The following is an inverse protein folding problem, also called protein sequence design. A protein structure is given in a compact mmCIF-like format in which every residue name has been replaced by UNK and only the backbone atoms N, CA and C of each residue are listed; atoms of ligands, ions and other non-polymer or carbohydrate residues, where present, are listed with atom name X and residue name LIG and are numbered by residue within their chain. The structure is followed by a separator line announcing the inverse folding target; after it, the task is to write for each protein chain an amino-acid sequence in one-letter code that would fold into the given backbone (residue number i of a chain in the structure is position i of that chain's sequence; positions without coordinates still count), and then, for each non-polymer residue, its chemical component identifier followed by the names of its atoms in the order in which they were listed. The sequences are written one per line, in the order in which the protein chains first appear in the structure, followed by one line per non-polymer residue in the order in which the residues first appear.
data_IF_538146749550
#
_entry.id   IF_538146749550
#
_cell.length_a   1.000
_cell.length_b   1.000
_cell.length_c   1.000
_cell.angle_alpha   90.00
_cell.angle_beta   90.00
_cell.angle_gamma   90.00
#
_symmetry.space_group_name_H-M   'P 1'
#
loop_
_entity.id
_entity.type
_entity.pdbx_description
1 polymer ?
2 water ?
#
# COMPACT_ATOMS: atom_id res chain seq x y z
N UNK A 1 3.83 26.22 -4.02
CA UNK A 1 4.28 26.95 -5.24
C UNK A 1 3.20 27.01 -6.31
N UNK A 2 2.10 26.30 -6.05
CA UNK A 2 1.00 26.30 -6.99
C UNK A 2 0.94 25.02 -7.80
N UNK A 3 1.91 24.13 -7.59
CA UNK A 3 1.94 22.85 -8.31
C UNK A 3 1.13 21.79 -7.57
N UNK A 4 1.82 20.86 -6.92
CA UNK A 4 1.16 19.80 -6.19
C UNK A 4 0.78 20.22 -4.78
N UNK A 5 -0.48 19.99 -4.43
CA UNK A 5 -1.00 20.33 -3.11
C UNK A 5 -0.98 19.09 -2.22
N UNK A 6 -0.23 19.16 -1.12
CA UNK A 6 -0.12 18.04 -0.20
C UNK A 6 -1.28 18.02 0.78
N UNK A 7 -2.04 16.93 0.78
CA UNK A 7 -3.19 16.78 1.66
C UNK A 7 -2.65 16.24 2.99
N UNK A 8 -3.01 16.89 4.09
CA UNK A 8 -2.51 16.47 5.40
C UNK A 8 -3.63 16.02 6.33
N UNK A 9 -4.86 16.10 5.85
CA UNK A 9 -6.00 15.71 6.66
C UNK A 9 -7.26 15.54 5.84
N UNK A 10 -8.26 14.93 6.46
CA UNK A 10 -9.55 14.71 5.84
C UNK A 10 -10.22 16.07 5.56
N UNK A 11 -10.03 17.01 6.48
CA UNK A 11 -10.60 18.36 6.33
C UNK A 11 -10.00 18.99 5.08
N UNK A 12 -8.69 18.87 4.91
CA UNK A 12 -8.04 19.42 3.73
C UNK A 12 -8.57 18.68 2.50
N UNK A 13 -8.70 17.36 2.61
CA UNK A 13 -9.24 16.57 1.50
C UNK A 13 -10.60 17.12 1.04
N UNK A 14 -11.52 17.30 1.99
CA UNK A 14 -12.86 17.80 1.67
C UNK A 14 -12.84 19.21 1.08
N UNK A 15 -11.94 20.05 1.60
CA UNK A 15 -11.87 21.41 1.08
C UNK A 15 -11.39 21.39 -0.36
N UNK A 16 -10.43 20.53 -0.68
CA UNK A 16 -9.90 20.50 -2.04
C UNK A 16 -10.88 19.92 -3.04
N UNK A 17 -11.64 18.89 -2.65
CA UNK A 17 -12.61 18.33 -3.58
C UNK A 17 -13.67 19.40 -3.88
N UNK A 18 -14.07 20.13 -2.84
CA UNK A 18 -15.04 21.20 -2.98
C UNK A 18 -14.50 22.27 -3.92
N UNK A 19 -13.19 22.53 -3.84
CA UNK A 19 -12.56 23.52 -4.70
C UNK A 19 -12.75 23.10 -6.17
N UNK A 20 -12.37 21.86 -6.49
CA UNK A 20 -12.53 21.37 -7.85
C UNK A 20 -13.96 21.53 -8.37
N UNK A 21 -14.93 21.31 -7.49
CA UNK A 21 -16.34 21.44 -7.84
C UNK A 21 -16.73 22.90 -8.10
N UNK A 22 -16.25 23.81 -7.25
CA UNK A 22 -16.53 25.24 -7.38
C UNK A 22 -15.82 25.84 -8.59
N UNK A 23 -14.58 25.45 -8.84
CA UNK A 23 -13.88 26.01 -9.98
C UNK A 23 -14.19 25.26 -11.26
N UNK A 24 -14.88 24.13 -11.16
CA UNK A 24 -15.21 23.33 -12.34
C UNK A 24 -13.94 22.90 -13.08
N UNK A 25 -13.01 22.34 -12.32
CA UNK A 25 -11.73 21.87 -12.86
C UNK A 25 -11.59 20.45 -12.35
N UNK A 26 -11.01 19.56 -13.16
CA UNK A 26 -10.85 18.18 -12.70
C UNK A 26 -9.68 18.12 -11.71
N UNK A 27 -9.72 17.15 -10.80
CA UNK A 27 -8.67 16.97 -9.82
C UNK A 27 -8.00 15.61 -10.06
N UNK A 28 -6.67 15.56 -10.07
CA UNK A 28 -5.98 14.29 -10.24
C UNK A 28 -5.20 14.05 -8.96
N UNK A 29 -5.45 12.92 -8.32
CA UNK A 29 -4.81 12.61 -7.05
C UNK A 29 -3.80 11.48 -7.15
N UNK A 30 -2.67 11.66 -6.50
CA UNK A 30 -1.62 10.64 -6.46
C UNK A 30 -1.59 10.05 -5.05
N UNK A 31 -2.06 8.80 -4.91
CA UNK A 31 -2.03 8.11 -3.63
C UNK A 31 -0.69 7.37 -3.59
N UNK A 32 0.17 7.79 -2.67
CA UNK A 32 1.51 7.26 -2.57
C UNK A 32 1.94 6.92 -1.13
N UNK A 33 3.14 6.39 -0.98
CA UNK A 33 3.68 6.05 0.33
C UNK A 33 5.20 6.10 0.28
N UNK A 34 5.83 6.45 1.39
CA UNK A 34 7.29 6.54 1.45
C UNK A 34 8.00 5.20 1.18
N UNK A 35 7.34 4.08 1.50
CA UNK A 35 7.95 2.76 1.28
C UNK A 35 7.76 2.20 -0.11
N UNK A 36 6.99 2.91 -0.92
CA UNK A 36 6.69 2.45 -2.27
C UNK A 36 7.75 2.86 -3.29
N UNK A 37 8.53 1.89 -3.75
CA UNK A 37 9.57 2.17 -4.73
C UNK A 37 9.08 2.73 -6.05
N UNK A 38 8.15 2.05 -6.72
CA UNK A 38 7.64 2.57 -8.00
C UNK A 38 7.02 3.96 -7.83
N UNK A 39 6.47 4.24 -6.66
CA UNK A 39 5.88 5.56 -6.41
C UNK A 39 6.97 6.62 -6.48
N UNK A 40 8.13 6.31 -5.90
CA UNK A 40 9.25 7.24 -5.90
C UNK A 40 9.70 7.51 -7.33
N UNK A 41 9.60 6.50 -8.17
CA UNK A 41 10.01 6.64 -9.56
C UNK A 41 9.09 7.49 -10.43
N UNK A 42 7.78 7.46 -10.16
CA UNK A 42 6.85 8.23 -10.98
C UNK A 42 6.54 9.62 -10.45
N UNK A 43 6.93 9.90 -9.21
CA UNK A 43 6.67 11.21 -8.64
C UNK A 43 7.22 12.37 -9.48
N UNK A 44 8.46 12.24 -9.99
CA UNK A 44 8.99 13.36 -10.79
C UNK A 44 8.05 13.72 -11.95
N UNK A 45 7.47 12.72 -12.59
CA UNK A 45 6.56 12.97 -13.69
C UNK A 45 5.28 13.68 -13.22
N UNK A 46 4.70 13.19 -12.12
CA UNK A 46 3.48 13.78 -11.59
C UNK A 46 3.68 15.27 -11.35
N UNK A 47 4.86 15.64 -10.87
CA UNK A 47 5.17 17.04 -10.61
C UNK A 47 5.30 17.83 -11.91
N UNK A 48 5.97 17.26 -12.90
CA UNK A 48 6.13 17.92 -14.19
C UNK A 48 4.75 18.14 -14.80
N UNK A 49 3.93 17.10 -14.78
CA UNK A 49 2.58 17.19 -15.32
C UNK A 49 1.82 18.30 -14.61
N UNK A 50 2.11 18.48 -13.32
CA UNK A 50 1.42 19.52 -12.58
C UNK A 50 1.85 20.91 -13.07
N UNK A 51 3.08 21.03 -13.55
CA UNK A 51 3.53 22.32 -14.05
C UNK A 51 2.94 22.50 -15.44
N UNK A 52 2.93 21.43 -16.22
CA UNK A 52 2.40 21.50 -17.57
C UNK A 52 0.90 21.76 -17.64
N UNK A 53 0.16 21.39 -16.61
CA UNK A 53 -1.29 21.59 -16.65
C UNK A 53 -1.80 22.58 -15.62
N UNK A 54 -0.89 23.34 -15.02
CA UNK A 54 -1.27 24.33 -14.03
C UNK A 54 -2.40 25.18 -14.61
N UNK A 55 -3.42 25.45 -13.80
CA UNK A 55 -4.53 26.25 -14.28
C UNK A 55 -5.62 25.46 -14.99
N UNK A 56 -5.30 24.26 -15.47
CA UNK A 56 -6.33 23.45 -16.14
C UNK A 56 -6.76 22.29 -15.25
N UNK A 57 -5.82 21.74 -14.49
CA UNK A 57 -6.09 20.61 -13.62
C UNK A 57 -5.44 20.84 -12.26
N UNK A 58 -6.12 20.39 -11.21
CA UNK A 58 -5.62 20.52 -9.85
C UNK A 58 -4.97 19.19 -9.46
N UNK A 59 -3.75 19.26 -8.95
CA UNK A 59 -3.02 18.06 -8.56
C UNK A 59 -2.88 17.92 -7.04
N UNK A 60 -3.30 16.78 -6.51
CA UNK A 60 -3.18 16.55 -5.08
C UNK A 60 -2.32 15.31 -4.81
N UNK A 61 -1.68 15.30 -3.65
CA UNK A 61 -0.85 14.19 -3.25
C UNK A 61 -1.28 13.72 -1.87
N UNK A 62 -1.55 12.43 -1.75
CA UNK A 62 -1.96 11.87 -0.48
C UNK A 62 -1.03 10.75 -0.05
N UNK A 63 -0.36 10.95 1.08
CA UNK A 63 0.52 9.94 1.62
C UNK A 63 -0.43 9.04 2.41
N UNK A 64 -0.68 7.83 1.90
CA UNK A 64 -1.63 6.93 2.55
C UNK A 64 -1.40 6.66 4.03
N UNK A 65 -0.14 6.54 4.44
CA UNK A 65 0.12 6.28 5.84
C UNK A 65 -0.15 7.51 6.71
N UNK A 66 0.14 8.70 6.18
CA UNK A 66 -0.08 9.94 6.92
C UNK A 66 -1.56 10.34 7.03
N UNK A 67 -2.39 9.88 6.09
CA UNK A 67 -3.80 10.23 6.10
C UNK A 67 -4.66 8.98 5.85
N UNK A 68 -4.57 8.04 6.79
CA UNK A 68 -5.29 6.78 6.70
C UNK A 68 -6.78 6.88 6.41
N UNK A 69 -7.45 7.86 7.01
CA UNK A 69 -8.89 8.04 6.81
C UNK A 69 -9.27 8.22 5.35
N UNK A 70 -8.47 8.99 4.62
CA UNK A 70 -8.75 9.24 3.21
C UNK A 70 -8.42 8.01 2.38
N UNK A 71 -7.30 7.37 2.72
CA UNK A 71 -6.84 6.18 2.04
C UNK A 71 -7.90 5.10 2.14
N UNK A 72 -8.42 4.90 3.34
CA UNK A 72 -9.44 3.87 3.54
C UNK A 72 -10.71 4.15 2.75
N UNK A 73 -11.21 5.38 2.83
CA UNK A 73 -12.43 5.72 2.11
C UNK A 73 -12.25 5.59 0.60
N UNK A 74 -11.06 5.94 0.13
CA UNK A 74 -10.78 5.88 -1.29
C UNK A 74 -10.65 4.44 -1.83
N UNK A 75 -10.58 3.46 -0.93
CA UNK A 75 -10.49 2.08 -1.37
C UNK A 75 -9.17 1.67 -2.00
N UNK A 76 -8.08 2.21 -1.47
CA UNK A 76 -6.73 1.94 -1.95
C UNK A 76 -6.17 0.56 -1.55
N UNK A 77 -5.58 -0.16 -2.50
CA UNK A 77 -4.99 -1.46 -2.19
C UNK A 77 -3.58 -1.64 -2.79
N UNK A 78 -3.32 -0.99 -3.94
CA UNK A 78 -2.01 -1.06 -4.59
C UNK A 78 -1.47 0.36 -4.84
N UNK A 79 -0.15 0.48 -4.86
CA UNK A 79 0.52 1.76 -5.06
C UNK A 79 1.44 1.74 -6.28
N UNK A 80 1.47 2.85 -7.03
CA UNK A 80 0.67 4.05 -6.75
C UNK A 80 -0.71 3.95 -7.37
N UNK A 81 -1.65 4.72 -6.84
CA UNK A 81 -2.98 4.77 -7.41
C UNK A 81 -3.29 6.22 -7.69
N UNK A 82 -3.89 6.47 -8.86
CA UNK A 82 -4.27 7.80 -9.29
C UNK A 82 -5.79 7.86 -9.46
N UNK A 83 -6.41 8.90 -8.91
CA UNK A 83 -7.85 9.04 -9.07
C UNK A 83 -8.11 10.37 -9.75
N UNK A 84 -9.21 10.45 -10.47
CA UNK A 84 -9.61 11.72 -11.05
C UNK A 84 -10.94 12.03 -10.37
N UNK A 85 -11.11 13.26 -9.91
CA UNK A 85 -12.35 13.65 -9.27
C UNK A 85 -12.95 14.80 -10.04
N UNK A 86 -14.26 14.75 -10.22
CA UNK A 86 -15.02 15.80 -10.90
C UNK A 86 -16.36 15.98 -10.18
N UNK A 87 -16.72 17.24 -9.92
CA UNK A 87 -17.96 17.56 -9.20
C UNK A 87 -18.08 16.81 -7.89
N UNK A 88 -16.95 16.64 -7.20
CA UNK A 88 -16.95 15.97 -5.91
C UNK A 88 -16.95 14.45 -5.84
N UNK A 89 -16.99 13.77 -6.98
CA UNK A 89 -17.01 12.30 -6.98
C UNK A 89 -15.93 11.71 -7.84
N UNK A 90 -15.62 10.44 -7.60
CA UNK A 90 -14.59 9.76 -8.37
C UNK A 90 -15.11 9.55 -9.79
N UNK A 91 -14.32 9.95 -10.79
CA UNK A 91 -14.72 9.84 -12.18
C UNK A 91 -13.84 8.90 -12.98
N UNK A 92 -12.64 8.60 -12.49
CA UNK A 92 -11.76 7.72 -13.25
C UNK A 92 -10.56 7.40 -12.37
N UNK A 93 -9.83 6.34 -12.72
CA UNK A 93 -8.65 5.97 -11.96
C UNK A 93 -7.60 5.24 -12.78
N UNK A 94 -6.41 5.09 -12.19
CA UNK A 94 -5.29 4.41 -12.83
C UNK A 94 -4.44 3.83 -11.71
N UNK A 95 -4.12 2.55 -11.80
CA UNK A 95 -3.32 1.92 -10.76
C UNK A 95 -2.05 1.39 -11.40
N UNK A 96 -0.92 1.67 -10.77
CA UNK A 96 0.35 1.21 -11.30
C UNK A 96 1.21 2.40 -11.65
N UNK A 97 2.49 2.16 -11.91
CA UNK A 97 3.40 3.24 -12.24
C UNK A 97 3.66 3.35 -13.73
N UNK A 98 2.60 3.29 -14.53
CA UNK A 98 2.76 3.40 -15.97
C UNK A 98 2.83 4.88 -16.36
N UNK A 99 4.01 5.33 -16.77
CA UNK A 99 4.18 6.72 -17.15
C UNK A 99 3.33 7.10 -18.36
N UNK A 100 3.30 6.22 -19.36
CA UNK A 100 2.52 6.50 -20.55
C UNK A 100 1.03 6.55 -20.27
N UNK A 101 0.56 5.77 -19.31
CA UNK A 101 -0.86 5.79 -18.99
C UNK A 101 -1.21 7.00 -18.15
N UNK A 102 -0.28 7.46 -17.32
CA UNK A 102 -0.52 8.63 -16.47
C UNK A 102 -0.69 9.86 -17.37
N UNK A 103 0.18 9.98 -18.37
CA UNK A 103 0.13 11.10 -19.31
C UNK A 103 -1.21 11.15 -20.05
N UNK A 104 -1.65 9.99 -20.51
CA UNK A 104 -2.90 9.88 -21.26
C UNK A 104 -4.11 10.22 -20.40
N UNK A 105 -4.07 9.77 -19.15
CA UNK A 105 -5.14 10.03 -18.19
C UNK A 105 -5.31 11.54 -17.97
N UNK A 106 -4.22 12.23 -17.66
CA UNK A 106 -4.28 13.67 -17.42
C UNK A 106 -4.75 14.41 -18.67
N UNK A 107 -4.14 14.12 -19.81
CA UNK A 107 -4.52 14.76 -21.07
C UNK A 107 -6.02 14.53 -21.33
N UNK A 108 -6.47 13.29 -21.18
CA UNK A 108 -7.87 12.99 -21.39
C UNK A 108 -8.81 13.90 -20.59
N UNK A 109 -8.55 14.06 -19.30
CA UNK A 109 -9.43 14.89 -18.49
C UNK A 109 -9.18 16.38 -18.59
N UNK A 110 -8.00 16.76 -19.06
CA UNK A 110 -7.68 18.17 -19.23
C UNK A 110 -8.63 18.71 -20.30
N UNK A 111 -9.09 17.81 -21.17
CA UNK A 111 -9.99 18.14 -22.28
C UNK A 111 -11.46 18.06 -21.86
N UNK A 112 -12.23 17.22 -22.53
CA UNK A 112 -13.65 17.07 -22.21
C UNK A 112 -14.19 15.67 -22.52
N UNK B 1 -3.73 -10.94 17.20
CA UNK B 1 -4.08 -12.09 18.11
C UNK B 1 -3.48 -13.42 17.67
N UNK B 2 -4.11 -14.51 18.13
CA UNK B 2 -3.63 -15.84 17.82
C UNK B 2 -2.21 -15.90 18.35
N UNK B 3 -1.31 -16.44 17.55
CA UNK B 3 0.08 -16.55 17.96
C UNK B 3 0.95 -15.60 17.13
N UNK B 4 0.31 -14.61 16.49
CA UNK B 4 1.01 -13.66 15.65
C UNK B 4 1.91 -12.72 16.46
N UNK B 5 3.13 -12.53 15.98
CA UNK B 5 4.07 -11.62 16.63
C UNK B 5 4.04 -10.33 15.82
N UNK B 6 3.78 -9.20 16.48
CA UNK B 6 3.76 -7.98 15.71
C UNK B 6 5.11 -7.29 15.82
N UNK B 7 5.65 -6.98 14.65
CA UNK B 7 6.94 -6.33 14.50
C UNK B 7 6.73 -4.83 14.64
N UNK B 8 7.47 -4.21 15.55
CA UNK B 8 7.34 -2.77 15.77
C UNK B 8 8.64 -2.03 15.46
N UNK B 9 9.66 -2.75 15.01
CA UNK B 9 10.93 -2.11 14.67
C UNK B 9 11.79 -2.94 13.73
N UNK B 10 12.78 -2.29 13.13
CA UNK B 10 13.71 -2.94 12.22
C UNK B 10 14.52 -3.99 12.99
N UNK B 11 14.93 -3.63 14.20
CA UNK B 11 15.72 -4.52 15.04
C UNK B 11 14.96 -5.81 15.39
N UNK B 12 13.67 -5.67 15.66
CA UNK B 12 12.84 -6.81 16.02
C UNK B 12 12.72 -7.67 14.78
N UNK B 13 12.56 -7.03 13.63
CA UNK B 13 12.47 -7.77 12.38
C UNK B 13 13.73 -8.62 12.17
N UNK B 14 14.91 -8.03 12.31
CA UNK B 14 16.15 -8.79 12.09
C UNK B 14 16.33 -9.91 13.10
N UNK B 15 15.94 -9.65 14.35
CA UNK B 15 16.06 -10.65 15.40
C UNK B 15 15.18 -11.84 15.10
N UNK B 16 13.95 -11.59 14.65
CA UNK B 16 13.05 -12.68 14.34
C UNK B 16 13.56 -13.50 13.14
N UNK B 17 14.14 -12.84 12.13
CA UNK B 17 14.65 -13.60 10.99
C UNK B 17 15.84 -14.47 11.40
N UNK B 18 16.74 -13.92 12.22
CA UNK B 18 17.91 -14.67 12.70
C UNK B 18 17.45 -15.91 13.45
N UNK B 19 16.43 -15.77 14.27
CA UNK B 19 15.94 -16.89 15.03
C UNK B 19 15.42 -17.99 14.10
N UNK B 20 14.58 -17.59 13.14
CA UNK B 20 14.03 -18.56 12.20
C UNK B 20 15.12 -19.36 11.51
N UNK B 21 16.19 -18.68 11.12
CA UNK B 21 17.32 -19.34 10.46
C UNK B 21 17.99 -20.32 11.44
N UNK B 22 18.22 -19.86 12.66
CA UNK B 22 18.84 -20.69 13.67
C UNK B 22 18.06 -21.96 13.93
N UNK B 23 16.76 -21.82 14.18
CA UNK B 23 15.90 -22.97 14.46
C UNK B 23 15.40 -23.70 13.22
N UNK B 24 15.81 -23.25 12.04
CA UNK B 24 15.39 -23.84 10.77
C UNK B 24 13.88 -23.96 10.72
N UNK B 25 13.20 -22.89 11.10
CA UNK B 25 11.75 -22.85 11.10
C UNK B 25 11.33 -21.75 10.13
N UNK B 26 10.44 -22.07 9.18
CA UNK B 26 9.99 -21.06 8.22
C UNK B 26 9.21 -19.92 8.89
N UNK B 27 9.22 -18.75 8.27
CA UNK B 27 8.52 -17.59 8.81
C UNK B 27 7.55 -17.05 7.78
N UNK B 28 6.31 -16.83 8.17
CA UNK B 28 5.38 -16.24 7.22
C UNK B 28 4.99 -14.86 7.72
N UNK B 29 5.15 -13.89 6.83
CA UNK B 29 4.87 -12.50 7.15
C UNK B 29 3.65 -11.91 6.45
N UNK B 30 2.83 -11.21 7.23
CA UNK B 30 1.67 -10.54 6.69
C UNK B 30 1.99 -9.05 6.70
N UNK B 31 2.13 -8.47 5.52
CA UNK B 31 2.40 -7.03 5.36
C UNK B 31 1.02 -6.42 5.18
N UNK B 32 0.58 -5.66 6.19
CA UNK B 32 -0.76 -5.08 6.21
C UNK B 32 -0.77 -3.58 6.55
N UNK B 33 -1.95 -2.97 6.55
CA UNK B 33 -2.10 -1.55 6.87
C UNK B 33 -3.54 -1.36 7.37
N UNK B 34 -3.73 -0.42 8.29
CA UNK B 34 -5.06 -0.21 8.84
C UNK B 34 -6.07 0.34 7.83
N UNK B 35 -5.59 1.00 6.77
CA UNK B 35 -6.49 1.56 5.75
C UNK B 35 -6.89 0.56 4.68
N UNK B 36 -6.31 -0.64 4.75
CA UNK B 36 -6.55 -1.68 3.77
C UNK B 36 -7.73 -2.57 4.12
N UNK B 37 -8.79 -2.45 3.33
CA UNK B 37 -9.99 -3.23 3.55
C UNK B 37 -9.75 -4.72 3.40
N UNK B 38 -9.25 -5.18 2.24
CA UNK B 38 -9.00 -6.61 2.07
C UNK B 38 -8.07 -7.17 3.15
N UNK B 39 -7.21 -6.33 3.70
CA UNK B 39 -6.29 -6.80 4.74
C UNK B 39 -7.00 -7.23 6.01
N UNK B 40 -8.04 -6.50 6.40
CA UNK B 40 -8.79 -6.82 7.61
C UNK B 40 -9.65 -8.06 7.41
N UNK B 41 -10.09 -8.25 6.17
CA UNK B 41 -10.93 -9.38 5.82
C UNK B 41 -10.20 -10.71 5.93
N UNK B 42 -8.90 -10.70 5.67
CA UNK B 42 -8.11 -11.92 5.72
C UNK B 42 -7.32 -12.09 7.03
N UNK B 43 -7.33 -11.07 7.89
CA UNK B 43 -6.60 -11.14 9.15
C UNK B 43 -7.02 -12.30 10.05
N UNK B 44 -8.33 -12.55 10.19
CA UNK B 44 -8.82 -13.65 11.03
C UNK B 44 -8.22 -14.99 10.60
N UNK B 45 -8.11 -15.18 9.28
CA UNK B 45 -7.56 -16.41 8.75
C UNK B 45 -6.09 -16.55 9.15
N UNK B 46 -5.33 -15.47 8.97
CA UNK B 46 -3.92 -15.47 9.32
C UNK B 46 -3.79 -15.84 10.80
N UNK B 47 -4.62 -15.26 11.65
CA UNK B 47 -4.54 -15.57 13.08
C UNK B 47 -4.80 -17.04 13.41
N UNK B 48 -5.81 -17.64 12.78
CA UNK B 48 -6.12 -19.05 13.06
C UNK B 48 -4.99 -19.96 12.60
N UNK B 49 -4.49 -19.70 11.39
CA UNK B 49 -3.37 -20.46 10.85
C UNK B 49 -2.17 -20.34 11.79
N UNK B 50 -2.05 -19.20 12.48
CA UNK B 50 -0.93 -19.01 13.39
C UNK B 50 -1.07 -19.97 14.56
N UNK B 51 -2.31 -20.31 14.91
CA UNK B 51 -2.54 -21.26 15.99
C UNK B 51 -2.38 -22.69 15.46
N UNK B 52 -2.98 -22.98 14.31
CA UNK B 52 -2.90 -24.31 13.71
C UNK B 52 -1.47 -24.79 13.45
N UNK B 53 -0.57 -23.85 13.19
CA UNK B 53 0.81 -24.20 12.89
C UNK B 53 1.79 -23.73 13.95
N UNK B 54 1.28 -23.39 15.12
CA UNK B 54 2.13 -22.94 16.21
C UNK B 54 3.19 -24.00 16.51
N UNK B 55 4.45 -23.59 16.61
CA UNK B 55 5.51 -24.53 16.89
C UNK B 55 6.22 -25.00 15.63
N UNK B 56 5.54 -24.93 14.49
CA UNK B 56 6.13 -25.34 13.23
C UNK B 56 6.55 -24.14 12.38
N UNK B 57 5.72 -23.09 12.41
CA UNK B 57 5.94 -21.89 11.62
C UNK B 57 5.78 -20.62 12.44
N UNK B 58 6.67 -19.67 12.20
CA UNK B 58 6.63 -18.40 12.91
C UNK B 58 5.82 -17.39 12.10
N UNK B 59 4.77 -16.84 12.71
CA UNK B 59 3.93 -15.87 12.01
C UNK B 59 4.20 -14.47 12.52
N UNK B 60 4.46 -13.57 11.58
CA UNK B 60 4.76 -12.17 11.87
C UNK B 60 3.80 -11.22 11.20
N UNK B 61 3.55 -10.09 11.86
CA UNK B 61 2.69 -9.06 11.30
C UNK B 61 3.48 -7.76 11.20
N UNK B 62 3.44 -7.14 10.04
CA UNK B 62 4.13 -5.88 9.86
C UNK B 62 3.13 -4.86 9.34
N UNK B 63 2.87 -3.84 10.16
CA UNK B 63 1.99 -2.76 9.77
C UNK B 63 2.93 -1.83 8.99
N UNK B 64 2.67 -1.61 7.71
CA UNK B 64 3.56 -0.76 6.92
C UNK B 64 3.60 0.70 7.40
N UNK B 65 2.56 1.14 8.11
CA UNK B 65 2.53 2.50 8.65
C UNK B 65 3.63 2.58 9.71
N UNK B 66 3.53 1.70 10.70
CA UNK B 66 4.47 1.66 11.82
C UNK B 66 5.93 1.32 11.53
N UNK B 67 6.20 0.46 10.55
CA UNK B 67 7.58 0.08 10.28
C UNK B 67 7.99 0.21 8.81
N UNK B 68 7.97 1.44 8.30
CA UNK B 68 8.29 1.74 6.91
C UNK B 68 9.62 1.21 6.37
N UNK B 69 10.68 1.25 7.17
CA UNK B 69 11.97 0.76 6.70
C UNK B 69 11.85 -0.70 6.28
N UNK B 70 11.15 -1.50 7.07
CA UNK B 70 10.98 -2.90 6.72
C UNK B 70 10.13 -3.06 5.46
N UNK B 71 9.03 -2.31 5.38
CA UNK B 71 8.16 -2.38 4.21
C UNK B 71 8.96 -2.01 2.94
N UNK B 72 9.80 -0.98 3.06
CA UNK B 72 10.61 -0.51 1.94
C UNK B 72 11.61 -1.56 1.48
N UNK B 73 12.33 -2.16 2.42
CA UNK B 73 13.31 -3.19 2.09
C UNK B 73 12.63 -4.40 1.46
N UNK B 74 11.39 -4.65 1.85
CA UNK B 74 10.64 -5.79 1.35
C UNK B 74 10.12 -5.64 -0.07
N UNK B 75 10.15 -4.42 -0.61
CA UNK B 75 9.65 -4.20 -1.96
C UNK B 75 8.14 -4.30 -2.08
N UNK B 76 7.43 -3.88 -1.04
CA UNK B 76 5.98 -3.94 -1.02
C UNK B 76 5.36 -2.94 -1.99
N UNK B 77 4.24 -3.31 -2.59
CA UNK B 77 3.60 -2.42 -3.54
C UNK B 77 2.07 -2.55 -3.51
N UNK B 78 1.60 -3.67 -3.00
CA UNK B 78 0.17 -3.94 -2.92
C UNK B 78 -0.14 -4.73 -1.65
N UNK B 79 -1.32 -4.50 -1.11
CA UNK B 79 -1.73 -5.17 0.11
C UNK B 79 -3.00 -5.99 -0.09
N UNK B 80 -3.13 -7.11 0.65
CA UNK B 80 -2.07 -7.50 1.58
C UNK B 80 -1.02 -8.29 0.83
N UNK B 81 0.15 -8.42 1.42
CA UNK B 81 1.22 -9.20 0.81
C UNK B 81 1.77 -10.16 1.86
N UNK B 82 2.04 -11.39 1.44
CA UNK B 82 2.58 -12.39 2.33
C UNK B 82 3.91 -12.88 1.83
N UNK B 83 4.91 -12.86 2.71
CA UNK B 83 6.25 -13.36 2.37
C UNK B 83 6.54 -14.59 3.22
N UNK B 84 7.40 -15.46 2.71
CA UNK B 84 7.84 -16.65 3.43
C UNK B 84 9.37 -16.54 3.46
N UNK B 85 9.94 -16.59 4.66
CA UNK B 85 11.38 -16.50 4.78
C UNK B 85 11.94 -17.79 5.35
N UNK B 86 13.04 -18.24 4.77
CA UNK B 86 13.74 -19.44 5.21
C UNK B 86 15.23 -19.13 5.16
N UNK B 87 15.96 -19.50 6.21
CA UNK B 87 17.39 -19.25 6.26
C UNK B 87 17.71 -17.78 6.01
N UNK B 88 16.84 -16.89 6.49
CA UNK B 88 17.05 -15.47 6.34
C UNK B 88 16.76 -14.86 4.99
N UNK B 89 16.11 -15.60 4.09
CA UNK B 89 15.83 -15.07 2.76
C UNK B 89 14.39 -15.30 2.27
N UNK B 90 13.84 -14.33 1.54
CA UNK B 90 12.49 -14.48 1.01
C UNK B 90 12.52 -15.66 0.04
N UNK B 91 11.74 -16.69 0.33
CA UNK B 91 11.71 -17.89 -0.50
C UNK B 91 10.44 -18.00 -1.33
N UNK B 92 9.42 -17.23 -0.96
CA UNK B 92 8.16 -17.27 -1.68
C UNK B 92 7.30 -16.11 -1.20
N UNK B 93 6.30 -15.75 -2.01
CA UNK B 93 5.38 -14.70 -1.63
C UNK B 93 4.03 -14.93 -2.27
N UNK B 94 3.08 -14.08 -1.90
CA UNK B 94 1.72 -14.16 -2.38
C UNK B 94 1.12 -12.78 -2.19
N UNK B 95 0.62 -12.19 -3.27
CA UNK B 95 0.01 -10.86 -3.21
C UNK B 95 -1.50 -11.03 -3.38
N UNK B 96 -2.30 -10.47 -2.48
CA UNK B 96 -3.74 -10.61 -2.62
C UNK B 96 -4.40 -11.23 -1.41
N UNK B 97 -5.72 -11.12 -1.35
CA UNK B 97 -6.48 -11.65 -0.22
C UNK B 97 -7.17 -12.99 -0.49
N UNK B 98 -6.55 -13.86 -1.27
CA UNK B 98 -7.14 -15.16 -1.55
C UNK B 98 -6.98 -16.08 -0.35
N UNK B 99 -8.09 -16.55 0.22
CA UNK B 99 -7.99 -17.44 1.36
C UNK B 99 -7.37 -18.80 1.02
N UNK B 100 -7.74 -19.38 -0.13
CA UNK B 100 -7.20 -20.69 -0.51
C UNK B 100 -5.70 -20.62 -0.76
N UNK B 101 -5.26 -19.59 -1.46
CA UNK B 101 -3.83 -19.43 -1.75
C UNK B 101 -3.04 -19.26 -0.46
N UNK B 102 -3.58 -18.50 0.50
CA UNK B 102 -2.87 -18.31 1.76
C UNK B 102 -2.73 -19.64 2.48
N UNK B 103 -3.81 -20.42 2.51
CA UNK B 103 -3.77 -21.71 3.18
C UNK B 103 -2.76 -22.63 2.51
N UNK B 104 -2.78 -22.68 1.19
CA UNK B 104 -1.85 -23.52 0.45
C UNK B 104 -0.40 -23.10 0.70
N UNK B 105 -0.16 -21.79 0.76
CA UNK B 105 1.19 -21.27 0.98
C UNK B 105 1.80 -21.80 2.28
N UNK B 106 1.08 -21.65 3.39
CA UNK B 106 1.59 -22.12 4.67
C UNK B 106 1.79 -23.63 4.74
N UNK B 107 0.88 -24.39 4.13
CA UNK B 107 0.99 -25.85 4.14
C UNK B 107 2.24 -26.27 3.36
N UNK B 108 2.39 -25.71 2.16
CA UNK B 108 3.54 -26.02 1.32
C UNK B 108 4.88 -25.84 2.04
N UNK B 109 5.03 -24.74 2.77
CA UNK B 109 6.28 -24.49 3.45
C UNK B 109 6.36 -25.05 4.87
N UNK B 110 5.22 -25.50 5.39
CA UNK B 110 5.18 -26.08 6.73
C UNK B 110 5.78 -27.48 6.67
N UNK B 111 5.45 -28.20 5.60
CA UNK B 111 5.95 -29.56 5.39
C UNK B 111 7.46 -29.50 5.28
N UNK B 112 7.93 -28.59 4.42
CA UNK B 112 9.36 -28.40 4.18
C UNK B 112 9.55 -27.72 2.83
#
# INVERSE_FOLDING_TARGET
GGSVIVIDSKAAWDAQLAKGKEEHKPIVVDFTATWCGPCKMIAPLFETLSNDYAGKVIFLKVDVDAVAAVAEAAGITAMPTFHVYKDGVKADDLVGASQDKLKALVAKHAAA
GGSVIVIDSKAAWDAQLAKGKEEHKPIVVDFTATWCGPCKMIAPLFETLSNDYAGKVIFLKVDVDAVAAVAEAAGITAMPTFHVYKDGVKADDLVGASQDKLKALVAKHAAA
#
